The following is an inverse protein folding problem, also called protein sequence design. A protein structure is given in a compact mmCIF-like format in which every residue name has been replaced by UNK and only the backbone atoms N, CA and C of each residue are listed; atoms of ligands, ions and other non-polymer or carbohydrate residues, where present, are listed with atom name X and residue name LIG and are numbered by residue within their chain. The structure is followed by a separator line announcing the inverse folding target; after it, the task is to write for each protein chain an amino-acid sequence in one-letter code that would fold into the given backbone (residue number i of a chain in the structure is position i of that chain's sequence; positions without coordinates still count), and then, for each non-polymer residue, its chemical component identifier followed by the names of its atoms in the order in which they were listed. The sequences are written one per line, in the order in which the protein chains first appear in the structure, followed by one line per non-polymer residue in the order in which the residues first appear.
data_IF_762685796919
#
_entry.id   IF_762685796919
#
_cell.length_a   1.000
_cell.length_b   1.000
_cell.length_c   1.000
_cell.angle_alpha   90.00
_cell.angle_beta   90.00
_cell.angle_gamma   90.00
#
_symmetry.space_group_name_H-M   'P 1'
#
loop_
_entity.id
_entity.type
_entity.pdbx_description
1 polymer ?
#
# COMPACT_ATOMS: atom_id res chain seq x y z
N UNK A 1 8.66 -7.85 5.10
CA UNK A 1 7.69 -7.67 3.59
C UNK A 1 7.34 -6.80 2.57
N UNK A 2 6.97 -7.78 1.68
CA UNK A 2 7.40 -7.12 0.26
C UNK A 2 7.30 -5.63 -0.09
N UNK A 3 6.10 -5.05 0.61
CA UNK A 3 6.39 -3.19 0.15
C UNK A 3 7.59 -2.99 0.88
N UNK A 4 8.21 -3.26 2.39
CA UNK A 4 8.67 -2.28 2.88
C UNK A 4 10.35 -2.96 1.86
N UNK A 5 10.68 -3.70 2.29
CA UNK A 5 11.70 -4.40 1.21
C UNK A 5 11.60 -3.91 -0.12
N UNK A 6 10.48 -3.57 -1.11
CA UNK A 6 10.62 -2.91 -2.12
C UNK A 6 10.89 -1.67 -1.91
N UNK A 7 10.26 -0.90 -0.99
CA UNK A 7 10.60 0.42 -0.65
C UNK A 7 12.29 1.20 -0.46
N UNK A 8 12.76 0.42 0.39
CA UNK A 8 14.37 -0.48 1.13
C UNK A 8 15.47 -0.54 -0.27
N UNK A 9 14.51 -0.97 -1.49
CA UNK A 9 15.31 -1.36 -2.53
C UNK A 9 15.58 -0.49 -3.71
N UNK A 10 14.50 0.24 -3.76
CA UNK A 10 14.10 0.97 -5.23
C UNK A 10 14.67 2.48 -4.94
N UNK A 11 15.17 2.88 -6.45
CA UNK A 11 15.43 4.25 -6.20
C UNK A 11 14.27 5.10 -6.12
N UNK A 12 14.91 6.47 -5.92
CA UNK A 12 13.34 7.53 -5.80
C UNK A 12 13.76 7.60 -7.41
N UNK A 13 12.61 8.13 -7.56
CA UNK A 13 11.52 8.12 -9.16
C UNK A 13 11.26 9.99 -9.63
N UNK A 14 10.95 10.04 -8.21
CA UNK A 14 10.07 11.82 -8.59
C UNK A 14 8.83 11.77 -8.63
N UNK A 15 8.58 12.73 -9.25
CA UNK A 15 6.99 12.88 -9.91
C UNK A 15 6.61 12.02 -11.55
N UNK A 16 6.29 11.03 -11.11
CA UNK A 16 6.38 10.50 -12.63
C UNK A 16 4.44 10.33 -12.38
N UNK A 17 4.23 10.80 -14.08
CA UNK A 17 2.78 10.69 -14.36
C UNK A 17 1.62 9.76 -14.32
N UNK A 18 2.82 8.40 -14.10
CA UNK A 18 1.94 6.81 -13.98
C UNK A 18 3.13 6.38 -13.47
N UNK A 19 2.51 4.92 -12.54
CA UNK A 19 3.52 4.24 -11.67
C UNK A 19 4.01 3.31 -12.95
N UNK A 20 5.24 2.93 -12.42
CA UNK A 20 6.07 2.02 -13.53
C UNK A 20 6.09 0.61 -13.03
N UNK A 21 4.98 0.27 -11.56
CA UNK A 21 4.73 -1.33 -11.00
C UNK A 21 3.58 -0.69 -10.33
N UNK A 22 2.71 -1.47 -10.46
CA UNK A 22 1.50 -1.68 -9.75
C UNK A 22 1.41 -3.06 -8.93
N UNK A 23 1.10 -2.48 -7.72
CA UNK A 23 0.44 -4.02 -6.46
C UNK A 23 -0.47 -3.99 -6.83
N UNK A 24 -1.80 -5.22 -6.94
CA UNK A 24 -3.03 -5.20 -6.38
C UNK A 24 -3.00 -6.23 -5.39
N UNK A 25 -3.69 -5.76 -4.54
CA UNK A 25 -3.86 -6.67 -3.10
C UNK A 25 -5.45 -7.39 -3.86
N UNK A 26 -5.61 -8.17 -4.21
CA UNK A 26 -7.38 -8.99 -3.79
C UNK A 26 -7.49 -9.92 -2.58
N UNK A 27 -8.73 -9.11 -2.43
CA UNK A 27 -9.33 -9.73 -1.25
C UNK A 27 -8.73 -8.83 -0.13
N UNK A 28 -8.71 -7.63 -0.45
CA UNK A 28 -7.83 -7.38 0.97
C UNK A 28 -8.13 -6.35 2.59
N UNK A 29 -9.58 -7.10 2.41
CA UNK A 29 -9.91 -7.30 3.65
C UNK A 29 -9.30 -8.24 4.79
N UNK A 30 -8.86 -9.17 3.99
CA UNK A 30 -7.90 -10.24 4.68
C UNK A 30 -6.70 -9.53 5.30
N UNK A 31 -5.99 -8.44 4.71
CA UNK A 31 -4.98 -7.61 5.67
C UNK A 31 -5.35 -7.00 6.41
N UNK A 32 -6.29 -6.29 7.00
CA UNK A 32 -6.80 -5.69 7.59
C UNK A 32 -8.05 -6.32 8.73
N UNK A 33 -8.63 -7.63 8.50
CA UNK A 33 -9.18 -8.18 9.71
C UNK A 33 -8.29 -8.54 10.36
N UNK A 34 -8.59 -8.70 11.81
CA UNK A 34 -7.94 -8.52 12.74
C UNK A 34 -6.61 -8.45 13.33
N UNK A 35 -6.31 -7.50 12.06
CA UNK A 35 -4.45 -6.92 11.97
C UNK A 35 -4.72 -5.99 13.50
N UNK A 36 -2.90 -6.44 13.99
CA UNK A 36 -3.06 -5.62 14.84
C UNK A 36 -2.77 -3.71 14.81
N UNK A 37 -3.23 -3.07 15.58
CA UNK A 37 -2.84 -1.70 15.30
C UNK A 37 -1.58 -1.58 14.67
N UNK A 38 -0.65 -1.66 15.21
CA UNK A 38 0.86 -1.67 14.74
C UNK A 38 1.19 -1.95 13.31
N UNK A 39 0.64 -2.72 12.79
CA UNK A 39 0.51 -3.39 11.72
C UNK A 39 -0.14 -2.63 10.79
N UNK A 40 -1.14 -2.32 11.15
CA UNK A 40 -1.91 -1.23 10.13
C UNK A 40 -1.64 -0.02 9.93
N UNK A 41 -0.43 0.80 10.87
CA UNK A 41 0.32 2.07 10.77
C UNK A 41 1.21 1.20 9.72
N UNK A 42 2.02 0.07 10.09
CA UNK A 42 3.35 0.26 9.45
C UNK A 42 2.53 -0.27 7.59
N UNK A 43 1.54 -0.72 7.14
CA UNK A 43 1.01 -0.52 6.33
C UNK A 43 0.97 0.19 5.37
N UNK A 44 0.14 1.30 6.46
CA UNK A 44 -0.57 3.09 5.90
C UNK A 44 0.85 3.21 5.47
N UNK A 45 1.74 3.37 6.22
CA UNK A 45 3.22 4.31 6.38
C UNK A 45 3.62 3.81 5.09
N UNK A 46 4.09 2.61 4.87
CA UNK A 46 4.78 1.91 3.49
C UNK A 46 3.94 2.27 2.25
N UNK A 47 3.07 2.30 2.46
CA UNK A 47 1.89 2.60 0.79
C UNK A 47 1.96 3.88 0.63
N UNK A 48 2.34 4.56 1.64
CA UNK A 48 1.94 6.32 1.50
C UNK A 48 3.58 6.73 1.00
N UNK A 49 5.10 5.49 1.25
CA UNK A 49 6.47 6.17 1.08
C UNK A 49 6.24 5.72 -0.34
N UNK A 50 5.69 3.93 -0.69
CA UNK A 50 6.07 3.79 -1.55
C UNK A 50 5.92 4.18 -3.00
N UNK A 51 4.50 5.41 -2.82
CA UNK A 51 4.58 6.25 -4.49
C UNK A 51 5.44 7.31 -5.01
N UNK A 52 6.63 7.58 -3.98
CA UNK A 52 7.42 8.37 -4.20
C UNK A 52 9.26 7.50 -4.93
N UNK A 53 8.81 6.15 -4.73
CA UNK A 53 9.14 4.92 -5.49
C UNK A 53 8.67 4.60 -7.16
N UNK A 54 7.82 5.22 -7.43
CA UNK A 54 7.20 5.12 -8.76
C UNK A 54 6.03 3.68 -8.57
N UNK A 55 5.94 3.62 -7.19
CA UNK A 55 4.61 2.22 -7.50
C UNK A 55 3.24 2.57 -7.27
N UNK A 56 2.38 1.90 -7.66
CA UNK A 56 1.06 2.16 -7.29
C UNK A 56 1.23 1.11 -6.33
N UNK A 57 -0.07 1.54 -5.97
CA UNK A 57 -0.80 -0.04 -4.96
C UNK A 57 -2.24 0.26 -5.45
N UNK A 58 -2.92 -1.04 -5.65
CA UNK A 58 -4.91 -0.75 -5.53
C UNK A 58 -4.82 -1.83 -4.47
N UNK A 59 -5.88 -1.73 -3.89
CA UNK A 59 -7.11 -2.51 -2.76
C UNK A 59 -8.45 -3.12 -3.31
N UNK A 60 -8.66 -4.37 -3.55
CA UNK A 60 -9.79 -4.88 -4.41
C UNK A 60 -10.07 -5.41 -2.65
N UNK A 61 -11.46 -4.77 -2.50
CA UNK A 61 -12.33 -5.56 -1.82
C UNK A 61 -13.91 -5.61 -2.23
N UNK A 62 -14.60 -6.36 -1.35
CA UNK A 62 -16.22 -6.51 -1.88
C UNK A 62 -16.57 -5.46 -1.23
N UNK A 63 -16.51 -4.48 -0.30
CA UNK A 63 -16.72 -3.93 0.34
C UNK A 63 -15.82 -2.49 0.99
N UNK A 64 -16.23 -0.96 0.47
CA UNK A 64 -15.53 -0.03 1.06
C UNK A 64 -14.67 -0.16 2.07
N UNK A 65 -15.53 -0.15 3.11
CA UNK A 65 -15.54 -0.31 4.24
C UNK A 65 -14.61 -1.42 4.93
N UNK A 66 -14.48 -2.37 4.34
CA UNK A 66 -12.91 -3.31 4.80
C UNK A 66 -11.88 -2.57 4.96
N UNK A 67 -11.53 -1.14 4.18
CA UNK A 67 -10.07 -0.81 4.41
C UNK A 67 -10.10 0.19 5.33
N UNK A 68 -9.33 0.21 5.83
CA UNK A 68 -9.34 2.34 6.52
C UNK A 68 -9.26 3.33 5.74
N UNK A 69 -10.01 4.00 5.91
CA UNK A 69 -9.83 5.75 5.56
C UNK A 69 -8.33 5.87 5.00
N UNK A 70 -7.67 5.74 6.47
CA UNK A 70 -6.43 6.65 6.36
C UNK A 70 -5.24 5.83 5.02
N UNK A 71 -5.68 4.84 4.57
CA UNK A 71 -5.11 3.63 3.53
C UNK A 71 -5.62 4.82 2.70
N UNK A 72 -6.65 4.53 2.62
CA UNK A 72 -7.39 4.68 1.01
C UNK A 72 -7.35 6.78 0.90
N UNK A 73 -6.49 7.52 1.42
CA UNK A 73 -6.15 9.15 1.72
C UNK A 73 -5.05 9.30 1.27
#
# INVERSE_FOLDING_TARGET
WVLADLFQTLPEEGDLDKPKLVFIFDEAHLLFADASKAFLQQVEQTVKLIRSKGVGVFFCTQLPTDIPNSVLS
#
